data_IF_758063675833
#
_entry.id   IF_758063675833
#
_cell.length_a   1.000
_cell.length_b   1.000
_cell.length_c   1.000
_cell.angle_alpha   90.00
_cell.angle_beta   90.00
_cell.angle_gamma   90.00
#
_symmetry.space_group_name_H-M   'P 1'
#
loop_
_entity.id
_entity.type
_entity.pdbx_description
1 polymer ?
#
# COMPACT_ATOMS: atom_id res chain seq x y z
N UNK A 1 57.26 -23.74 -28.29
CA UNK A 1 55.54 -23.69 -29.30
C UNK A 1 54.97 -23.46 -27.77
N UNK A 2 53.65 -22.88 -28.05
CA UNK A 2 52.10 -22.50 -27.60
C UNK A 2 52.02 -22.76 -25.82
N UNK A 3 52.28 -21.46 -25.65
CA UNK A 3 51.03 -21.01 -24.83
C UNK A 3 49.79 -21.19 -24.73
N UNK A 4 49.49 -21.32 -23.60
CA UNK A 4 48.15 -21.71 -23.02
C UNK A 4 48.10 -20.27 -21.49
N UNK A 5 47.81 -19.26 -21.83
CA UNK A 5 46.84 -18.52 -21.27
C UNK A 5 45.32 -18.94 -20.76
N UNK A 6 44.80 -18.86 -19.77
CA UNK A 6 43.54 -19.64 -19.15
C UNK A 6 43.10 -18.15 -18.01
N UNK A 7 43.36 -16.88 -18.25
CA UNK A 7 41.87 -16.30 -18.51
C UNK A 7 40.97 -16.91 -18.04
N UNK A 8 39.84 -16.39 -16.90
CA UNK A 8 38.80 -16.38 -16.83
C UNK A 8 38.11 -17.47 -16.07
N UNK A 9 37.47 -17.21 -14.82
CA UNK A 9 35.72 -16.17 -14.94
C UNK A 9 35.85 -15.88 -13.77
N UNK A 10 35.49 -14.37 -13.54
CA UNK A 10 35.43 -13.94 -11.80
C UNK A 10 33.77 -14.39 -11.41
N UNK A 11 33.35 -15.00 -10.91
CA UNK A 11 32.16 -14.96 -10.11
C UNK A 11 31.98 -14.23 -8.90
N UNK A 12 32.40 -12.58 -8.88
CA UNK A 12 31.50 -12.22 -8.11
C UNK A 12 29.78 -12.06 -8.19
N UNK A 13 29.62 -13.49 -7.87
CA UNK A 13 27.85 -13.14 -7.35
C UNK A 13 27.28 -11.74 -7.01
N UNK A 14 26.95 -10.88 -8.00
CA UNK A 14 26.05 -9.76 -7.30
C UNK A 14 25.08 -10.42 -6.61
N UNK A 15 25.01 -11.01 -5.62
CA UNK A 15 23.47 -10.41 -4.96
C UNK A 15 23.15 -9.45 -5.20
N UNK A 16 22.13 -9.23 -5.62
CA UNK A 16 21.66 -8.15 -5.99
C UNK A 16 21.04 -8.38 -4.42
N UNK A 17 21.28 -7.36 -3.81
CA UNK A 17 20.89 -6.54 -2.30
C UNK A 17 20.09 -5.56 -2.89
N UNK A 18 18.66 -6.24 -3.06
CA UNK A 18 17.41 -5.78 -3.82
C UNK A 18 17.25 -5.28 -2.44
N UNK A 19 18.12 -3.50 -2.29
CA UNK A 19 17.69 -2.71 -1.32
C UNK A 19 15.49 -2.72 -1.59
N UNK A 20 15.10 -3.19 -0.58
CA UNK A 20 13.68 -3.09 -0.18
C UNK A 20 13.17 -1.54 -0.49
N UNK A 21 12.38 -1.32 -1.35
CA UNK A 21 12.11 -0.14 -1.56
C UNK A 21 11.82 0.62 -0.28
N UNK A 22 12.29 2.27 -0.27
CA UNK A 22 12.89 2.75 0.98
C UNK A 22 11.47 3.07 1.53
N UNK A 23 10.18 3.08 1.04
CA UNK A 23 8.75 3.28 1.10
C UNK A 23 8.22 2.60 2.33
N UNK A 24 8.80 0.84 2.01
CA UNK A 24 8.50 0.00 3.33
C UNK A 24 9.00 0.44 4.70
N UNK A 25 9.72 1.60 4.91
CA UNK A 25 10.46 1.86 5.96
C UNK A 25 10.05 3.29 6.49
N UNK A 26 8.97 3.47 6.14
CA UNK A 26 8.57 4.38 6.78
C UNK A 26 7.04 4.18 7.78
N UNK A 27 6.82 5.09 8.56
CA UNK A 27 5.70 4.76 9.24
C UNK A 27 4.05 5.28 8.99
N UNK A 28 3.13 4.81 9.95
CA UNK A 28 1.62 4.85 9.71
C UNK A 28 1.46 5.84 9.74
N UNK A 29 2.55 6.87 10.60
CA UNK A 29 2.21 8.21 10.65
C UNK A 29 2.74 9.56 10.15
N UNK A 30 2.80 10.65 9.55
CA UNK A 30 3.34 11.65 8.91
C UNK A 30 3.31 13.12 9.73
N UNK A 31 3.99 14.00 9.97
CA UNK A 31 3.52 15.69 10.34
C UNK A 31 4.01 16.00 9.07
N UNK A 32 2.73 16.97 8.36
CA UNK A 32 2.70 17.70 7.45
C UNK A 32 2.34 19.01 7.76
N UNK A 33 3.10 20.50 7.64
CA UNK A 33 2.17 21.19 7.65
C UNK A 33 1.72 21.45 9.21
N UNK A 34 2.74 21.30 10.09
CA UNK A 34 2.26 21.29 11.99
C UNK A 34 0.86 19.80 12.43
N UNK A 35 0.38 19.55 11.22
CA UNK A 35 -0.83 18.21 11.19
C UNK A 35 -0.19 17.14 11.48
N UNK A 36 -0.49 16.55 12.10
CA UNK A 36 -0.28 14.87 12.23
C UNK A 36 -1.25 13.68 11.68
N UNK A 37 -1.13 13.32 10.48
CA UNK A 37 -2.05 12.45 10.01
C UNK A 37 -1.80 11.11 10.32
N UNK A 38 -2.57 10.03 10.57
CA UNK A 38 -2.21 9.03 10.51
C UNK A 38 -3.24 7.83 9.98
N UNK A 39 -2.63 6.59 9.61
CA UNK A 39 -3.51 5.79 8.90
C UNK A 39 -4.05 4.65 9.52
N UNK A 40 -5.20 4.17 9.01
CA UNK A 40 -5.60 3.40 9.85
C UNK A 40 -6.47 2.37 8.86
N UNK A 41 -6.70 1.04 8.72
CA UNK A 41 -6.79 0.32 7.50
C UNK A 41 -7.83 -1.15 7.97
N UNK A 42 -8.58 -1.04 7.53
CA UNK A 42 -9.65 -2.23 7.12
C UNK A 42 -9.19 -3.13 5.85
N UNK A 43 -9.05 -4.17 5.88
CA UNK A 43 -9.42 -4.81 4.78
C UNK A 43 -10.05 -6.20 4.61
N UNK A 44 -11.21 -6.43 3.69
CA UNK A 44 -11.94 -7.65 3.95
C UNK A 44 -12.10 -8.10 2.76
N UNK A 45 -12.78 -9.32 2.38
CA UNK A 45 -13.05 -10.41 1.46
C UNK A 45 -14.46 -10.70 2.09
N UNK A 46 -15.55 -10.52 1.24
CA UNK A 46 -16.74 -11.56 1.27
C UNK A 46 -16.81 -12.56 0.97
N UNK A 47 -17.44 -13.46 1.95
CA UNK A 47 -17.64 -14.96 1.42
C UNK A 47 -18.86 -15.48 1.11
N UNK A 48 -19.80 -14.65 0.86
CA UNK A 48 -21.13 -14.57 0.09
C UNK A 48 -21.41 -13.80 -0.64
N UNK A 49 -21.27 -13.92 -2.20
CA UNK A 49 -21.78 -12.77 -3.15
C UNK A 49 -22.93 -13.02 -3.07
N UNK A 50 -23.61 -11.62 -3.97
CA UNK A 50 -25.02 -11.36 -4.14
C UNK A 50 -24.69 -12.49 -6.10
N UNK A 51 -25.77 -12.28 -6.19
CA UNK A 51 -26.34 -13.51 -7.31
C UNK A 51 -25.64 -12.73 -8.89
N UNK A 52 -24.15 -13.11 -9.15
CA UNK A 52 -23.77 -12.85 -10.26
C UNK A 52 -22.23 -12.05 -10.35
N UNK A 53 -21.57 -11.97 -9.40
CA UNK A 53 -20.59 -11.70 -8.81
C UNK A 53 -19.23 -13.12 -9.27
N UNK A 54 -18.02 -13.13 -9.81
CA UNK A 54 -17.14 -13.47 -9.77
C UNK A 54 -16.49 -13.35 -8.53
N UNK A 55 -16.59 -13.52 -7.75
CA UNK A 55 -16.17 -13.31 -6.09
C UNK A 55 -14.22 -14.13 -5.62
N UNK A 56 -13.99 -14.71 -6.21
CA UNK A 56 -12.85 -15.74 -5.30
C UNK A 56 -11.42 -14.55 -5.03
N UNK A 57 -11.39 -13.53 -5.53
CA UNK A 57 -10.27 -12.54 -5.62
C UNK A 57 -10.55 -11.01 -5.42
N UNK A 58 -11.96 -10.59 -4.89
CA UNK A 58 -11.91 -9.15 -4.75
C UNK A 58 -11.91 -8.65 -3.27
N UNK A 59 -11.24 -7.70 -2.84
CA UNK A 59 -10.46 -7.42 -1.83
C UNK A 59 -11.49 -6.30 -1.64
N UNK A 60 -11.89 -5.67 -0.77
CA UNK A 60 -12.22 -4.33 -0.36
C UNK A 60 -11.50 -3.53 0.83
N UNK A 61 -11.56 -2.50 0.54
CA UNK A 61 -10.26 -2.02 1.21
C UNK A 61 -10.94 -0.51 1.90
N UNK A 62 -10.84 -0.13 2.92
CA UNK A 62 -11.34 1.43 3.66
C UNK A 62 -10.08 2.14 4.60
N UNK A 63 -9.00 2.47 4.15
CA UNK A 63 -7.96 3.26 4.81
C UNK A 63 -8.37 4.67 5.05
N UNK A 64 -8.68 4.72 6.31
CA UNK A 64 -8.72 6.34 7.07
C UNK A 64 -7.61 6.45 7.68
N UNK A 65 -7.32 8.31 7.19
CA UNK A 65 -6.60 9.37 7.57
C UNK A 65 -7.16 9.98 8.16
N UNK A 66 -6.78 9.98 9.64
CA UNK A 66 -6.79 11.01 10.47
C UNK A 66 -6.10 11.72 11.89
N UNK A 67 -6.44 12.77 11.72
CA UNK A 67 -5.61 13.61 12.30
C UNK A 67 -6.24 14.17 13.97
N UNK A 68 -5.70 14.78 14.56
CA UNK A 68 -6.36 16.03 15.99
C UNK A 68 -7.04 16.67 15.42
N UNK A 69 -6.32 17.61 14.40
CA UNK A 69 -6.71 18.37 13.48
C UNK A 69 -7.15 18.08 12.60
N UNK A 70 -7.27 19.86 11.69
CA UNK A 70 -8.28 19.80 10.55
C UNK A 70 -7.10 19.27 9.79
N UNK A 71 -7.49 17.97 8.56
CA UNK A 71 -6.98 17.32 7.23
C UNK A 71 -6.48 18.90 6.72
N UNK A 72 -5.28 19.29 6.02
CA UNK A 72 -4.96 19.94 4.80
C UNK A 72 -6.08 19.54 3.71
N UNK A 73 -6.90 21.06 3.00
CA UNK A 73 -7.55 21.00 2.03
C UNK A 73 -6.84 20.88 0.66
N UNK A 74 -5.55 20.81 0.44
CA UNK A 74 -4.92 20.37 -0.75
C UNK A 74 -4.33 18.60 -0.10
N UNK A 75 -5.05 18.34 0.70
CA UNK A 75 -3.98 16.86 0.51
C UNK A 75 -4.81 16.00 -0.54
N UNK A 76 -4.02 15.26 -1.56
CA UNK A 76 -4.83 14.98 -2.24
C UNK A 76 -3.90 13.35 -2.36
N UNK A 77 -4.72 12.10 -2.92
CA UNK A 77 -4.42 10.83 -2.65
C UNK A 77 -3.97 10.32 -4.08
N UNK A 78 -2.66 10.12 -4.29
CA UNK A 78 -2.46 9.74 -5.66
C UNK A 78 -2.27 8.20 -5.93
N UNK A 79 -1.71 7.57 -4.76
CA UNK A 79 -2.20 5.89 -5.21
C UNK A 79 -1.98 5.14 -3.29
N UNK A 80 -2.56 3.72 -4.07
CA UNK A 80 -2.60 3.27 -2.77
C UNK A 80 -1.59 2.01 -3.32
N UNK A 81 -0.67 1.18 -2.17
CA UNK A 81 0.34 0.04 -2.92
C UNK A 81 0.23 -0.89 -1.73
N UNK A 82 -0.34 -2.31 -2.06
CA UNK A 82 -0.49 -3.42 -1.29
C UNK A 82 0.37 -4.29 -1.33
N UNK A 83 0.78 -4.84 -0.22
CA UNK A 83 2.16 -5.56 -0.54
C UNK A 83 2.30 -6.94 0.02
N UNK A 84 2.10 -8.20 -0.20
CA UNK A 84 2.28 -9.57 0.70
C UNK A 84 3.38 -10.35 0.12
N UNK A 85 4.20 -10.48 0.66
CA UNK A 85 5.53 -11.53 0.96
C UNK A 85 6.09 -10.68 -0.28
N UNK A 86 6.43 -11.11 -1.66
CA UNK A 86 7.04 -10.84 -2.61
C UNK A 86 5.72 -10.20 -3.70
N UNK A 87 4.74 -10.10 -3.65
CA UNK A 87 3.72 -9.46 -4.25
C UNK A 87 3.51 -7.94 -3.87
N UNK A 88 3.13 -7.52 -5.13
CA UNK A 88 2.45 -6.05 -4.68
C UNK A 88 1.62 -5.50 -5.80
N UNK A 89 0.83 -4.90 -5.12
CA UNK A 89 -0.49 -4.13 -5.94
C UNK A 89 -0.57 -2.75 -5.88
N UNK A 90 -0.88 -2.04 -6.94
CA UNK A 90 -1.13 -0.37 -7.42
C UNK A 90 -2.26 -0.27 -7.79
N UNK A 91 -3.00 0.79 -6.72
CA UNK A 91 -4.38 1.21 -7.08
C UNK A 91 -4.08 2.55 -7.40
N UNK A 92 -4.34 2.88 -8.69
CA UNK A 92 -4.27 4.19 -9.06
C UNK A 92 -5.49 5.12 -8.46
N UNK A 93 -5.43 6.34 -8.23
CA UNK A 93 -6.67 7.32 -7.49
C UNK A 93 -7.78 7.64 -8.09
N UNK A 94 -7.87 7.11 -9.71
CA UNK A 94 -9.14 7.30 -10.66
C UNK A 94 -9.56 6.14 -10.25
N UNK A 95 -9.21 4.92 -9.61
CA UNK A 95 -9.72 3.38 -8.55
C UNK A 95 -10.19 3.74 -7.35
N UNK A 96 -10.03 4.94 -6.74
CA UNK A 96 -9.76 5.34 -4.97
C UNK A 96 -11.00 6.07 -4.91
N UNK A 97 -12.02 5.86 -4.15
CA UNK A 97 -12.99 6.42 -3.69
C UNK A 97 -12.85 7.44 -2.42
N UNK A 98 -12.96 8.79 -2.39
CA UNK A 98 -12.46 9.78 -1.33
C UNK A 98 -13.92 9.65 -0.38
N UNK A 99 -14.06 9.74 0.67
CA UNK A 99 -15.08 9.94 1.60
C UNK A 99 -14.36 10.71 2.27
N UNK A 100 -14.76 11.89 2.80
CA UNK A 100 -14.81 12.82 3.96
C UNK A 100 -15.93 12.33 5.07
N UNK A 101 -15.47 11.89 6.04
CA UNK A 101 -16.64 11.57 7.24
C UNK A 101 -16.72 12.84 7.84
N UNK A 102 -15.53 14.02 8.25
CA UNK A 102 -15.40 15.11 9.06
C UNK A 102 -14.30 15.89 8.94
N UNK A 103 -13.78 16.73 9.43
CA UNK A 103 -12.54 17.34 9.19
C UNK A 103 -11.49 17.03 9.43
N UNK A 104 -11.58 16.06 10.25
CA UNK A 104 -10.13 15.41 10.76
C UNK A 104 -9.68 14.04 10.03
N UNK A 105 -10.95 13.40 9.53
CA UNK A 105 -11.18 12.25 9.16
C UNK A 105 -11.88 11.83 7.85
N UNK A 106 -10.68 11.41 6.87
CA UNK A 106 -11.04 10.83 5.50
C UNK A 106 -10.91 9.50 5.44
N UNK A 107 -11.58 9.13 4.48
CA UNK A 107 -11.83 7.46 4.39
C UNK A 107 -11.09 7.31 2.46
N UNK A 108 -10.58 6.80 2.43
CA UNK A 108 -9.97 5.91 1.06
C UNK A 108 -10.58 4.86 0.76
N UNK A 109 -11.49 4.55 -0.11
CA UNK A 109 -12.30 3.19 -0.10
C UNK A 109 -11.76 2.36 -1.87
N UNK A 110 -11.80 1.17 -1.61
CA UNK A 110 -11.63 0.75 -2.59
C UNK A 110 -12.09 -0.58 -3.13
N UNK A 111 -12.64 -1.35 -4.31
CA UNK A 111 -13.47 -2.26 -4.46
C UNK A 111 -12.32 -2.82 -5.43
N UNK A 112 -11.08 -3.79 -5.37
CA UNK A 112 -10.22 -4.31 -6.50
C UNK A 112 -10.11 -5.85 -6.80
N UNK A 113 -9.60 -6.21 -7.79
CA UNK A 113 -9.48 -8.08 -7.49
C UNK A 113 -7.83 -8.03 -7.29
N UNK A 114 -7.35 -8.48 -5.89
CA UNK A 114 -6.26 -8.90 -5.63
C UNK A 114 -6.24 -10.01 -5.19
N UNK A 115 -5.10 -10.79 -5.84
CA UNK A 115 -5.01 -11.91 -5.12
C UNK A 115 -4.01 -12.38 -4.15
N UNK A 116 -4.84 -11.94 -3.07
CA UNK A 116 -4.12 -12.18 -1.93
C UNK A 116 -4.67 -13.07 -0.73
N UNK A 117 -3.34 -13.79 -0.07
CA UNK A 117 -4.24 -14.85 0.54
C UNK A 117 -4.48 -14.41 1.77
N UNK A 118 -5.57 -14.29 2.22
CA UNK A 118 -6.37 -13.48 3.81
C UNK A 118 -6.15 -14.39 4.71
N UNK A 119 -5.59 -15.61 4.64
CA UNK A 119 -4.98 -16.41 6.21
C UNK A 119 -3.76 -15.15 6.37
N UNK A 120 -2.93 -14.74 5.79
CA UNK A 120 -1.91 -13.73 5.92
C UNK A 120 -2.17 -12.12 6.13
N UNK A 121 -1.25 -11.32 6.70
CA UNK A 121 -1.46 -10.21 6.53
C UNK A 121 -0.69 -9.22 5.43
N UNK A 122 -1.73 -8.21 5.11
CA UNK A 122 -0.55 -7.40 3.76
C UNK A 122 -0.40 -6.06 4.58
N UNK A 123 0.84 -5.56 4.46
CA UNK A 123 1.32 -3.94 4.46
C UNK A 123 0.84 -3.29 2.98
N UNK A 124 0.14 -2.31 3.58
CA UNK A 124 -0.37 -1.12 2.97
C UNK A 124 0.75 0.23 3.09
N UNK A 125 0.83 0.90 2.11
CA UNK A 125 1.44 2.33 1.51
C UNK A 125 0.34 2.79 1.09
N UNK A 126 0.18 4.12 1.11
CA UNK A 126 -1.06 5.60 0.55
C UNK A 126 0.20 6.53 0.56
N UNK A 127 0.21 6.83 -0.63
CA UNK A 127 0.57 7.96 -1.54
C UNK A 127 -0.48 9.19 -1.45
N UNK A 128 0.15 10.15 -0.45
CA UNK A 128 -0.15 11.52 -0.54
C UNK A 128 0.33 13.09 -0.87
N UNK A 129 -0.22 13.84 -1.34
CA UNK A 129 0.17 15.07 -1.80
C UNK A 129 0.19 16.13 -0.66
N UNK A 130 0.51 16.84 -0.36
CA UNK A 130 -0.09 18.11 0.36
C UNK A 130 0.77 19.37 -0.32
N UNK A 131 0.31 20.44 -0.58
CA UNK A 131 0.68 21.47 -1.44
C UNK A 131 1.97 21.21 -2.05
N UNK A 132 1.88 20.12 -2.85
CA UNK A 132 3.24 19.58 -3.70
C UNK A 132 4.32 18.84 -3.09
N UNK A 133 3.90 18.72 -1.82
CA UNK A 133 4.84 17.81 -0.96
C UNK A 133 4.13 16.16 -1.13
N UNK A 134 4.86 15.08 -1.75
CA UNK A 134 4.52 14.03 -1.51
C UNK A 134 5.15 13.40 -0.30
N UNK A 135 4.65 12.63 -0.41
CA UNK A 135 4.49 11.32 1.24
C UNK A 135 3.94 10.51 1.57
N UNK A 136 4.52 9.66 1.61
CA UNK A 136 4.50 7.74 2.18
C UNK A 136 3.59 7.53 3.48
N UNK A 137 2.40 6.83 3.89
CA UNK A 137 1.78 6.72 4.98
C UNK A 137 1.75 5.04 4.75
N UNK A 138 2.93 4.40 5.94
CA UNK A 138 2.84 2.53 5.69
C UNK A 138 2.67 1.84 7.16
N UNK A 139 1.36 1.13 6.81
CA UNK A 139 0.81 0.19 8.30
C UNK A 139 1.30 -1.35 7.66
N UNK A 140 1.62 -1.89 8.48
CA UNK A 140 2.41 -3.37 7.92
C UNK A 140 1.82 -4.06 9.06
N UNK A 141 1.67 -5.09 8.75
CA UNK A 141 0.86 -6.21 9.37
C UNK A 141 -0.88 -6.09 9.35
N UNK A 142 -1.10 -5.55 8.28
CA UNK A 142 -2.85 -5.42 8.11
C UNK A 142 -3.58 -6.65 7.72
N UNK A 143 -4.21 -7.21 8.75
CA UNK A 143 -5.17 -8.39 8.31
C UNK A 143 -6.29 -8.30 7.55
N UNK A 144 -6.26 -9.14 6.88
CA UNK A 144 -7.46 -9.41 6.24
C UNK A 144 -8.85 -10.17 6.57
N UNK A 145 -10.22 -9.29 6.88
CA UNK A 145 -11.23 -9.78 7.85
C UNK A 145 -12.42 -10.73 6.27
N UNK A 146 -12.80 -11.44 7.03
CA UNK A 146 -14.26 -12.45 6.00
C UNK A 146 -15.58 -11.72 6.66
N UNK A 147 -16.16 -11.42 5.93
CA UNK A 147 -17.58 -10.88 6.23
C UNK A 147 -18.05 -11.69 5.63
N UNK A 148 -19.32 -11.91 6.09
CA UNK A 148 -20.39 -12.86 6.01
C UNK A 148 -21.59 -12.21 6.01
#
# INVERSE_FOLDING_TARGET
MKKLALLSLGAVLLSGCASEPQVWKQTQQVSIAQTSIELNSKLWRNKMPTIGEVQESTLHGALYLESDQTLPAQLDVESIVLKQGQESWQIDSDLLDLRTHNQNQWEVAFVWRIDVDIEQTVDIAIEINVDDQVEWLVEQDVKIDTVY
#
